data_IF_349675671669
#
_entry.id   IF_349675671669
#
_cell.length_a   1.000
_cell.length_b   1.000
_cell.length_c   1.000
_cell.angle_alpha   90.00
_cell.angle_beta   90.00
_cell.angle_gamma   90.00
#
_symmetry.space_group_name_H-M   'P 1'
#
loop_
_entity.id
_entity.type
_entity.pdbx_description
1 polymer ?
#
# COMPACT_ATOMS: atom_id res chain seq x y z
N UNK A 1 -25.56 -8.49 13.08
CA UNK A 1 -26.39 -8.45 11.95
C UNK A 1 -26.29 -7.54 10.82
N UNK A 2 -26.91 -6.40 10.66
CA UNK A 2 -26.85 -5.38 9.77
C UNK A 2 -25.30 -5.05 9.76
N UNK A 3 -24.47 -4.62 10.74
CA UNK A 3 -23.03 -4.49 10.48
C UNK A 3 -22.30 -5.43 10.11
N UNK A 4 -22.30 -6.41 10.22
CA UNK A 4 -21.85 -7.63 10.05
C UNK A 4 -22.06 -7.74 8.28
N UNK A 5 -23.15 -7.45 8.15
CA UNK A 5 -23.63 -7.73 6.32
C UNK A 5 -23.10 -6.72 5.74
N UNK A 6 -23.01 -5.46 6.30
CA UNK A 6 -22.69 -4.20 5.39
C UNK A 6 -20.70 -4.32 5.25
N UNK A 7 -20.09 -5.11 6.75
CA UNK A 7 -18.82 -5.18 7.08
C UNK A 7 -18.64 -6.50 5.60
N UNK A 8 -19.33 -7.34 5.37
CA UNK A 8 -19.29 -8.87 4.38
C UNK A 8 -19.71 -7.51 3.24
N UNK A 9 -20.50 -6.70 2.91
CA UNK A 9 -20.62 -6.36 1.82
C UNK A 9 -19.49 -5.13 1.09
N UNK A 10 -19.14 -4.86 2.08
CA UNK A 10 -17.49 -3.63 1.73
C UNK A 10 -16.43 -4.59 1.42
N UNK A 11 -16.09 -5.77 2.32
CA UNK A 11 -14.89 -6.38 1.98
C UNK A 11 -14.81 -7.28 0.07
N UNK A 12 -16.72 -7.70 -0.12
CA UNK A 12 -17.07 -8.37 -1.48
C UNK A 12 -16.92 -7.10 -2.38
N UNK A 13 -16.84 -5.86 -2.21
CA UNK A 13 -17.18 -4.52 -3.32
C UNK A 13 -15.15 -3.98 -2.83
N UNK A 14 -14.57 -4.10 -1.82
CA UNK A 14 -13.25 -3.99 -1.69
C UNK A 14 -12.33 -5.07 -2.55
N UNK A 15 -12.67 -6.44 -2.09
CA UNK A 15 -12.02 -7.52 -3.04
C UNK A 15 -12.14 -7.48 -4.76
N UNK A 16 -13.46 -7.07 -5.54
CA UNK A 16 -13.71 -6.77 -6.37
C UNK A 16 -12.84 -5.29 -7.46
N UNK A 17 -12.86 -4.84 -6.05
CA UNK A 17 -12.27 -3.22 -7.02
C UNK A 17 -10.50 -3.39 -6.97
N UNK A 18 -10.05 -4.86 -6.10
CA UNK A 18 -8.63 -5.11 -6.49
C UNK A 18 -8.17 -5.87 -6.91
N UNK A 19 -9.66 -6.66 -7.30
CA UNK A 19 -9.70 -7.94 -8.48
C UNK A 19 -9.39 -7.08 -10.02
N UNK A 20 -9.73 -6.09 -9.81
CA UNK A 20 -9.86 -5.62 -11.24
C UNK A 20 -8.41 -4.71 -11.36
N UNK A 21 -8.02 -4.29 -10.14
CA UNK A 21 -6.70 -3.40 -10.45
C UNK A 21 -5.76 -3.99 -10.62
N UNK A 22 -5.39 -5.22 -10.19
CA UNK A 22 -4.35 -6.24 -10.92
C UNK A 22 -4.74 -6.97 -11.77
N UNK A 23 -6.03 -7.48 -12.30
CA UNK A 23 -6.17 -7.77 -13.40
C UNK A 23 -5.64 -7.03 -14.54
N UNK A 24 -5.63 -5.61 -14.83
CA UNK A 24 -4.78 -4.76 -15.73
C UNK A 24 -3.05 -4.54 -15.36
N UNK A 25 -2.74 -4.64 -14.18
CA UNK A 25 -1.29 -4.85 -14.19
C UNK A 25 -0.50 -6.46 -14.47
N UNK A 26 -1.55 -7.51 -14.67
CA UNK A 26 -1.35 -9.00 -15.04
C UNK A 26 -1.50 -9.05 -16.52
N UNK A 27 -2.52 -8.28 -17.28
CA UNK A 27 -2.52 -8.35 -18.55
C UNK A 27 -1.35 -7.71 -19.52
N UNK A 28 -0.63 -7.12 -18.64
CA UNK A 28 0.91 -6.48 -19.20
C UNK A 28 2.19 -7.71 -19.04
N UNK A 29 1.72 -8.47 -18.44
CA UNK A 29 2.69 -9.70 -17.88
C UNK A 29 3.27 -10.87 -19.07
N UNK A 30 1.94 -11.02 -20.09
CA UNK A 30 2.09 -11.70 -21.32
C UNK A 30 3.00 -11.34 -22.22
N UNK A 31 3.15 -10.34 -22.25
CA UNK A 31 4.04 -9.52 -23.38
C UNK A 31 5.61 -9.61 -23.27
N UNK A 32 5.81 -9.60 -21.79
CA UNK A 32 7.51 -9.61 -21.45
C UNK A 32 8.29 -10.16 -20.72
N UNK A 33 7.38 -11.34 -20.34
CA UNK A 33 8.04 -12.18 -19.10
C UNK A 33 9.88 -12.85 -18.93
N UNK A 34 10.09 -12.84 -20.52
CA UNK A 34 11.64 -12.60 -20.89
C UNK A 34 13.02 -12.03 -20.30
N UNK A 35 12.10 -10.69 -19.76
CA UNK A 35 13.30 -9.76 -19.77
C UNK A 35 13.58 -9.56 -17.79
N UNK A 36 12.70 -9.66 -17.22
CA UNK A 36 12.38 -9.26 -15.76
C UNK A 36 11.78 -10.21 -14.87
N UNK A 37 12.01 -11.45 -15.60
CA UNK A 37 11.38 -13.05 -14.48
C UNK A 37 10.11 -12.30 -13.96
N UNK A 38 10.10 -12.86 -12.79
CA UNK A 38 8.61 -12.61 -11.96
C UNK A 38 8.32 -11.16 -11.63
N UNK A 39 6.88 -11.14 -12.23
CA UNK A 39 6.59 -9.55 -11.67
C UNK A 39 5.11 -9.58 -10.61
N UNK A 40 5.78 -9.15 -9.80
CA UNK A 40 4.19 -8.86 -8.72
C UNK A 40 3.57 -7.64 -9.10
N UNK A 41 1.93 -7.77 -8.79
CA UNK A 41 1.22 -6.60 -8.57
C UNK A 41 0.82 -6.28 -7.56
N UNK A 42 1.62 -5.21 -6.78
CA UNK A 42 0.93 -4.68 -5.54
C UNK A 42 -0.15 -3.16 -5.58
N UNK A 43 -1.25 -2.93 -4.77
CA UNK A 43 -2.02 -2.26 -4.89
C UNK A 43 -1.75 -1.31 -3.22
N UNK A 44 -1.16 -0.37 -3.31
CA UNK A 44 -0.46 -0.14 -2.28
C UNK A 44 -1.68 1.36 -1.43
N UNK A 45 -2.57 1.39 -1.19
CA UNK A 45 -4.05 1.59 -0.49
C UNK A 45 -3.81 2.12 0.41
N UNK A 46 -4.82 3.42 0.41
CA UNK A 46 -4.76 4.47 2.05
C UNK A 46 -4.60 3.57 3.05
N UNK A 47 -5.85 2.78 2.89
CA UNK A 47 -6.26 2.42 4.48
C UNK A 47 -5.50 0.58 4.24
N UNK A 48 -5.59 0.12 3.06
CA UNK A 48 -5.24 -1.33 2.69
C UNK A 48 -4.11 -1.67 1.74
N UNK A 49 -3.59 -2.71 1.12
CA UNK A 49 -2.77 -2.96 0.66
C UNK A 49 -3.09 -4.39 0.26
N UNK A 50 -2.03 -4.75 -1.31
CA UNK A 50 -2.83 -6.27 -1.23
C UNK A 50 -1.27 -6.30 -2.54
N UNK A 51 -1.38 -7.86 -2.72
CA UNK A 51 -0.32 -8.07 -3.57
C UNK A 51 -0.72 -9.48 -4.32
N UNK A 52 -0.90 -9.66 -5.67
CA UNK A 52 -1.16 -10.90 -6.20
C UNK A 52 0.18 -10.24 -7.50
N UNK A 53 0.42 -11.77 -8.17
CA UNK A 53 0.91 -12.49 -9.36
C UNK A 53 -0.21 -13.10 -10.13
N UNK A 54 0.46 -13.33 -11.48
CA UNK A 54 0.14 -13.81 -12.48
C UNK A 54 0.85 -15.22 -12.66
N UNK A 55 -0.02 -16.69 -12.23
CA UNK A 55 0.10 -17.27 -12.68
C UNK A 55 -0.93 -18.49 -12.99
N UNK A 56 -0.18 -19.31 -13.75
CA UNK A 56 -1.48 -20.63 -14.84
C UNK A 56 -2.60 -19.79 -15.81
N UNK A 57 -2.11 -18.64 -16.65
CA UNK A 57 -3.24 -18.35 -17.07
C UNK A 57 -3.91 -17.19 -16.53
N UNK A 58 -3.74 -16.69 -15.10
CA UNK A 58 -4.91 -15.78 -14.47
C UNK A 58 -4.33 -15.24 -12.90
N UNK A 59 -4.79 -14.75 -12.80
CA UNK A 59 -4.14 -13.47 -11.42
C UNK A 59 -4.72 -13.84 -10.08
N UNK A 60 -3.86 -13.80 -9.05
CA UNK A 60 -4.14 -14.49 -7.88
C UNK A 60 -3.55 -13.92 -7.01
N UNK A 61 -4.90 -13.28 -6.09
CA UNK A 61 -4.37 -12.64 -4.86
C UNK A 61 -3.92 -13.50 -3.68
N UNK A 62 -2.58 -13.15 -3.30
CA UNK A 62 -1.87 -13.80 -2.33
C UNK A 62 -2.52 -13.45 -0.91
N UNK A 63 -2.54 -14.30 0.24
CA UNK A 63 -3.13 -13.99 1.27
C UNK A 63 -1.74 -14.00 2.03
N UNK A 64 -1.49 -13.13 3.26
CA UNK A 64 -0.93 -12.87 4.19
C UNK A 64 -1.18 -14.06 4.91
N UNK A 65 0.30 -13.71 6.22
CA UNK A 65 0.25 -14.22 7.22
C UNK A 65 -0.82 -15.05 8.29
N UNK A 66 -1.63 -13.81 8.05
CA UNK A 66 -2.95 -14.19 8.66
C UNK A 66 -4.23 -14.82 8.00
N UNK A 67 -3.86 -15.17 6.90
CA UNK A 67 -4.91 -15.47 5.83
C UNK A 67 -5.60 -14.27 5.32
N UNK A 68 -5.36 -13.23 5.24
CA UNK A 68 -5.89 -12.25 5.05
C UNK A 68 -5.23 -11.39 3.64
N UNK A 69 -6.38 -11.95 2.21
CA UNK A 69 -6.08 -11.15 1.24
C UNK A 69 -5.54 -9.51 1.18
N UNK A 70 -5.91 -9.01 2.47
CA UNK A 70 -5.37 -7.33 2.18
C UNK A 70 -4.93 -7.39 3.96
N UNK A 71 -3.81 -6.66 3.54
CA UNK A 71 -3.35 -5.57 5.14
C UNK A 71 -2.90 -4.71 4.87
N UNK A 72 -3.21 -4.32 6.31
CA UNK A 72 -3.43 -2.69 6.93
C UNK A 72 -2.43 -2.09 5.89
N UNK A 73 -2.78 -1.30 5.91
CA UNK A 73 -0.96 -0.15 5.46
C UNK A 73 -0.63 0.77 6.65
N UNK A 74 -0.48 0.06 7.67
CA UNK A 74 0.05 0.33 9.17
C UNK A 74 1.43 0.31 9.66
N UNK A 75 2.26 0.91 10.09
CA UNK A 75 3.16 0.79 10.53
C UNK A 75 3.20 1.04 11.69
N UNK A 76 4.13 0.50 12.77
CA UNK A 76 4.00 0.81 14.21
C UNK A 76 5.31 0.58 14.86
N UNK A 77 5.70 1.49 15.94
CA UNK A 77 6.91 1.41 16.48
C UNK A 77 6.71 1.12 18.24
N UNK A 78 7.66 -0.18 18.36
CA UNK A 78 7.53 -0.19 19.89
C UNK A 78 8.43 0.60 20.22
N UNK A 79 7.56 1.08 22.37
CA UNK A 79 8.21 2.36 22.90
C UNK A 79 9.73 1.41 23.13
N UNK A 80 9.31 0.13 23.70
CA UNK A 80 10.11 -0.90 24.73
C UNK A 80 11.50 -0.90 24.00
N UNK A 81 11.10 -1.26 22.80
CA UNK A 81 12.56 -2.68 22.21
C UNK A 81 12.57 -1.94 20.89
N UNK A 82 12.48 -0.98 20.06
CA UNK A 82 12.15 -0.06 18.30
C UNK A 82 11.55 -0.88 18.04
N UNK A 83 11.23 -2.16 18.32
CA UNK A 83 10.57 -3.18 17.57
C UNK A 83 9.62 -2.36 16.18
N UNK A 84 10.20 -2.71 14.96
CA UNK A 84 8.57 -2.55 13.83
C UNK A 84 7.57 -3.17 13.50
N UNK A 85 6.62 -3.22 13.76
CA UNK A 85 5.18 -3.82 13.28
C UNK A 85 4.34 -3.65 11.51
N UNK A 86 4.19 -3.74 11.11
CA UNK A 86 3.88 -3.87 10.04
C UNK A 86 2.33 -4.97 9.80
N UNK A 87 1.31 -4.21 9.21
CA UNK A 87 -0.12 -4.14 8.87
C UNK A 87 -1.12 -4.42 10.15
N UNK A 88 -1.41 -6.03 10.12
CA UNK A 88 -2.11 -6.10 11.11
C UNK A 88 -1.82 -6.11 12.66
N UNK A 89 -0.50 -6.48 13.05
CA UNK A 89 0.47 -6.23 13.86
C UNK A 89 0.23 -5.06 14.44
N UNK A 90 0.46 -4.06 13.48
CA UNK A 90 0.44 -2.69 13.43
C UNK A 90 -0.32 -2.05 14.06
N UNK A 91 -1.71 -2.47 13.37
CA UNK A 91 -3.23 -1.85 13.31
C UNK A 91 -3.72 -2.24 15.27
N UNK A 92 -3.23 -3.08 15.17
CA UNK A 92 -3.51 -3.85 16.57
C UNK A 92 -2.97 -2.53 17.65
N UNK A 93 -1.97 -2.17 17.63
CA UNK A 93 -1.37 -1.26 18.37
C UNK A 93 -2.03 -0.37 18.46
N UNK A 94 -2.78 0.31 17.43
CA UNK A 94 -3.32 1.97 17.31
C UNK A 94 -4.34 2.34 18.86
N UNK A 95 -4.65 1.27 19.77
CA UNK A 95 -5.24 1.49 20.53
C UNK A 95 -4.07 1.91 21.95
N UNK A 96 -3.39 1.37 21.70
CA UNK A 96 -2.38 1.12 22.98
C UNK A 96 -1.16 2.22 22.57
N UNK A 97 -0.58 2.18 21.07
CA UNK A 97 0.28 3.23 21.03
C UNK A 97 -0.15 4.04 19.95
N UNK A 98 -1.10 5.45 19.96
CA UNK A 98 -1.04 5.98 19.15
C UNK A 98 -0.50 6.67 18.28
N UNK A 99 0.15 7.49 19.07
CA UNK A 99 1.21 8.09 18.76
C UNK A 99 2.57 7.08 17.68
N UNK A 100 2.59 5.97 17.73
CA UNK A 100 4.01 5.64 17.33
C UNK A 100 3.11 4.58 16.00
N UNK A 101 2.22 4.88 16.09
CA UNK A 101 0.77 4.21 14.82
C UNK A 101 0.54 5.17 13.82
N UNK A 102 1.40 4.78 12.41
CA UNK A 102 1.29 5.57 11.56
C UNK A 102 0.67 4.57 10.37
N UNK A 103 -0.10 5.67 9.47
CA UNK A 103 -1.05 5.36 8.77
C UNK A 103 -1.55 6.30 8.08
N UNK A 104 -2.41 6.15 6.45
CA UNK A 104 -2.50 7.45 5.72
C UNK A 104 -1.09 7.88 5.17
N UNK A 105 0.13 6.99 5.59
CA UNK A 105 0.87 7.89 4.97
C UNK A 105 1.25 8.11 3.34
N UNK A 106 -0.13 7.96 2.06
CA UNK A 106 -0.14 7.63 1.01
C UNK A 106 -0.85 9.25 1.01
N UNK A 107 -1.38 9.74 1.78
CA UNK A 107 -2.26 11.34 1.61
C UNK A 107 -1.10 12.48 1.82
N UNK A 108 0.22 12.00 2.64
CA UNK A 108 1.45 12.64 2.38
C UNK A 108 2.65 12.36 1.38
N UNK A 109 2.61 11.52 0.69
CA UNK A 109 3.41 10.95 -0.18
C UNK A 109 3.56 11.80 -1.22
N UNK A 110 4.66 12.46 -1.88
CA UNK A 110 5.09 13.50 -2.46
C UNK A 110 4.29 14.55 -2.49
N UNK A 111 4.23 14.65 -1.77
CA UNK A 111 3.66 16.28 -0.83
C UNK A 111 4.30 17.22 -0.60
N UNK A 112 4.17 18.64 -0.77
CA UNK A 112 4.83 19.50 0.92
C UNK A 112 4.28 19.74 1.91
N UNK A 113 4.71 20.04 2.64
CA UNK A 113 4.17 20.34 4.11
C UNK A 113 3.30 21.68 4.08
N UNK A 114 3.21 22.99 3.63
CA UNK A 114 2.66 23.27 3.45
C UNK A 114 1.50 23.61 2.68
N UNK A 115 0.92 22.04 2.02
CA UNK A 115 -0.04 22.21 1.11
C UNK A 115 -0.92 21.75 2.18
N UNK A 116 -2.40 22.64 1.74
CA UNK A 116 -3.62 22.78 2.74
C UNK A 116 -3.86 21.37 3.06
N UNK A 117 -4.15 20.06 2.16
CA UNK A 117 -4.67 19.29 2.29
C UNK A 117 -3.90 18.35 3.79
N UNK A 118 -2.58 18.56 3.07
CA UNK A 118 -1.68 17.81 4.90
C UNK A 118 -1.76 18.55 6.10
N UNK A 119 -1.92 20.32 5.74
CA UNK A 119 -1.97 20.86 7.18
C UNK A 119 -3.69 20.07 7.88
N UNK A 120 -4.09 20.20 7.09
CA UNK A 120 -5.72 19.59 7.16
C UNK A 120 -5.99 18.02 7.79
N UNK A 121 -5.23 17.13 7.13
CA UNK A 121 -4.66 15.94 7.51
C UNK A 121 -4.38 15.26 9.09
N UNK A 122 -2.57 16.51 8.45
CA UNK A 122 -2.00 16.46 10.16
C UNK A 122 -2.82 16.63 11.60
N UNK A 123 -3.99 17.04 11.74
CA UNK A 123 -5.12 17.40 13.11
C UNK A 123 -6.36 16.33 12.87
N UNK A 124 -6.03 15.41 12.35
CA UNK A 124 -6.90 14.40 12.69
C UNK A 124 -6.31 13.26 13.00
N UNK A 125 -4.44 13.18 12.43
CA UNK A 125 -3.57 11.89 12.99
C UNK A 125 -3.70 11.69 14.38
N UNK A 126 -3.31 10.84 15.40
CA UNK A 126 -2.55 11.01 16.65
C UNK A 126 -1.01 10.70 16.90
N UNK A 127 -0.35 10.40 15.75
CA UNK A 127 1.26 10.40 15.36
C UNK A 127 1.11 12.34 14.63
N UNK A 128 2.90 12.48 15.26
CA UNK A 128 3.39 13.62 14.94
C UNK A 128 3.77 13.60 13.35
N UNK A 129 3.51 15.35 12.75
CA UNK A 129 4.36 15.33 11.46
C UNK A 129 4.56 16.43 11.42
N UNK A 130 6.00 16.84 11.62
CA UNK A 130 7.38 17.64 11.32
C UNK A 130 7.60 18.34 9.93
N UNK A 131 7.87 19.57 9.76
CA UNK A 131 8.55 20.05 8.76
C UNK A 131 9.87 20.01 8.58
N UNK A 132 10.33 19.50 7.70
CA UNK A 132 11.98 19.08 7.26
C UNK A 132 12.35 19.64 5.56
N UNK A 133 12.04 20.80 5.73
CA UNK A 133 12.58 21.60 4.12
C UNK A 133 11.23 21.64 3.01
N UNK A 134 10.11 21.86 3.78
CA UNK A 134 8.85 22.01 3.43
C UNK A 134 8.64 20.62 3.23
N UNK A 135 8.72 19.84 3.19
CA UNK A 135 8.35 18.25 3.19
C UNK A 135 8.13 17.57 4.68
N UNK A 136 7.00 17.12 4.97
CA UNK A 136 6.34 16.23 5.91
C UNK A 136 7.18 15.22 6.13
N UNK A 137 7.16 15.21 7.58
CA UNK A 137 7.99 13.71 8.24
C UNK A 137 7.39 13.09 9.15
N UNK A 138 6.77 11.81 9.11
CA UNK A 138 6.43 11.48 10.70
C UNK A 138 7.34 11.22 11.73
N UNK A 139 7.47 12.05 12.76
CA UNK A 139 7.70 11.30 14.19
C UNK A 139 7.00 10.47 14.84
N UNK A 140 7.94 9.96 15.48
CA UNK A 140 7.58 8.37 15.83
C UNK A 140 8.63 7.76 17.04
N UNK A 141 8.71 7.74 18.37
CA UNK A 141 9.45 6.91 19.27
C UNK A 141 9.46 5.73 18.92
N UNK A 142 10.91 5.00 18.50
CA UNK A 142 11.66 3.90 18.10
C UNK A 142 12.65 3.59 19.42
N UNK A 143 11.91 2.89 20.58
CA UNK A 143 12.74 2.75 21.77
C UNK A 143 12.12 4.06 22.63
N UNK A 144 14.09 4.61 22.79
CA UNK A 144 14.00 5.48 23.67
C UNK A 144 14.34 6.90 22.27
N UNK A 145 14.66 6.92 21.26
CA UNK A 145 14.99 7.62 20.79
C UNK A 145 13.71 8.28 19.71
N UNK A 146 13.51 9.76 19.64
CA UNK A 146 12.81 10.54 18.08
C UNK A 146 13.35 10.20 16.86
N UNK A 147 12.74 9.29 15.80
CA UNK A 147 13.18 9.62 14.61
C UNK A 147 11.51 9.55 13.83
N UNK A 148 12.49 10.43 12.84
CA UNK A 148 11.39 11.00 11.29
C UNK A 148 11.74 10.18 10.44
N UNK A 149 10.80 9.66 9.70
CA UNK A 149 10.44 9.30 8.42
C UNK A 149 9.76 9.97 7.48
N UNK A 150 10.09 9.70 6.23
CA UNK A 150 9.76 10.46 4.88
C UNK A 150 8.60 9.15 5.13
N UNK A 151 7.52 9.99 4.39
CA UNK A 151 6.34 9.43 3.77
C UNK A 151 6.67 7.93 2.61
N UNK A 152 7.72 8.17 1.97
CA UNK A 152 8.33 7.16 1.24
C UNK A 152 9.36 5.96 2.02
N UNK A 153 9.53 6.49 2.87
CA UNK A 153 10.00 5.25 4.22
C UNK A 153 8.78 4.05 4.70
N UNK A 154 8.05 5.04 5.17
CA UNK A 154 6.96 4.58 5.70
C UNK A 154 6.04 3.75 4.72
N UNK A 155 6.04 4.07 3.72
CA UNK A 155 4.98 3.10 2.24
C UNK A 155 6.19 1.75 1.95
N UNK A 156 7.65 2.31 2.12
CA UNK A 156 8.71 1.50 1.74
C UNK A 156 8.42 0.25 2.52
N UNK A 157 8.28 0.40 3.87
CA UNK A 157 8.09 -0.70 5.03
C UNK A 157 6.68 -1.51 4.79
N UNK A 158 5.54 -0.92 4.14
CA UNK A 158 4.49 -1.63 3.58
C UNK A 158 4.79 -2.58 2.01
N UNK A 159 5.64 -1.96 1.54
CA UNK A 159 5.91 -2.62 0.01
C UNK A 159 6.70 -3.60 0.59
N UNK A 160 7.61 -3.45 1.90
CA UNK A 160 8.44 -4.78 1.81
C UNK A 160 7.61 -5.93 2.67
N UNK A 161 6.77 -5.50 3.36
CA UNK A 161 5.52 -6.57 3.67
C UNK A 161 4.69 -7.17 2.37
N UNK A 162 4.16 -6.20 1.85
CA UNK A 162 3.51 -6.81 0.26
C UNK A 162 4.82 -7.87 -0.69
N UNK A 163 6.17 -7.36 -0.79
CA UNK A 163 7.09 -8.32 -1.11
C UNK A 163 7.26 -10.02 -0.51
N UNK A 164 7.85 -10.33 1.02
CA UNK A 164 7.84 -11.35 1.73
C UNK A 164 6.43 -11.78 1.69
N UNK A 165 5.42 -11.34 1.94
CA UNK A 165 4.21 -11.82 1.25
C UNK A 165 3.90 -12.75 -0.20
N UNK A 166 4.58 -12.59 -0.67
CA UNK A 166 4.41 -12.68 -2.19
C UNK A 166 5.95 -13.37 -2.84
N UNK A 167 6.97 -13.34 -1.71
CA UNK A 167 8.20 -14.39 -1.40
C UNK A 167 7.83 -15.36 -0.77
N UNK A 168 7.28 -15.48 0.19
CA UNK A 168 6.81 -16.25 1.34
C UNK A 168 5.90 -17.77 0.15
N UNK A 169 4.95 -17.08 -0.85
CA UNK A 169 3.74 -17.85 -1.33
C UNK A 169 4.92 -18.60 -2.32
N UNK A 170 5.40 -17.28 -3.48
CA UNK A 170 6.25 -18.21 -4.90
C UNK A 170 7.73 -19.28 -4.18
N UNK A 171 8.14 -19.37 -2.79
CA UNK A 171 9.39 -19.87 -2.44
C UNK A 171 10.67 -19.12 -3.61
N UNK A 172 10.55 -18.05 -3.57
CA UNK A 172 11.58 -17.48 -4.43
C UNK A 172 11.64 -15.53 -4.27
N UNK A 173 12.69 -15.04 -4.51
CA UNK A 173 13.26 -13.66 -4.31
C UNK A 173 12.04 -12.93 -5.54
N UNK A 174 11.31 -12.00 -5.16
CA UNK A 174 11.09 -10.98 -5.76
C UNK A 174 11.88 -9.61 -6.23
N UNK A 175 11.86 -9.23 -7.30
CA UNK A 175 12.67 -7.84 -7.63
C UNK A 175 11.90 -6.79 -8.45
N UNK A 176 10.66 -7.35 -8.66
CA UNK A 176 10.10 -6.38 -9.93
C UNK A 176 8.70 -5.93 -9.78
N UNK A 177 8.20 -4.83 -9.35
CA UNK A 177 6.77 -4.89 -9.35
C UNK A 177 6.31 -3.78 -10.45
N UNK A 178 5.17 -3.95 -10.77
CA UNK A 178 4.14 -2.88 -10.89
C UNK A 178 3.39 -2.55 -9.65
N UNK A 179 2.70 -0.73 -9.56
CA UNK A 179 2.31 -0.14 -8.64
C UNK A 179 1.34 0.32 -9.05
N UNK A 180 0.15 0.42 -8.41
CA UNK A 180 -1.31 1.12 -8.48
C UNK A 180 -1.03 2.68 -7.82
N UNK A 181 -1.64 3.68 -8.05
CA UNK A 181 -1.39 5.02 -7.84
C UNK A 181 -3.41 5.53 -7.93
N UNK A 182 -3.67 6.17 -7.41
CA UNK A 182 -4.49 7.07 -7.91
C UNK A 182 -4.39 7.98 -9.01
N UNK A 183 -5.72 7.74 -10.13
CA UNK A 183 -5.32 8.82 -11.27
C UNK A 183 -5.37 10.32 -10.99
N UNK A 184 -5.20 10.65 -9.71
CA UNK A 184 -5.39 11.88 -9.62
C UNK A 184 -3.88 12.71 -9.49
N UNK A 185 -2.78 11.69 -9.03
CA UNK A 185 -1.30 11.71 -8.73
C UNK A 185 -0.69 12.34 -9.58
N UNK A 186 -0.27 13.54 -8.78
CA UNK A 186 1.04 13.95 -9.97
C UNK A 186 2.10 13.41 -10.07
N UNK A 187 3.17 14.11 -10.80
CA UNK A 187 4.49 13.54 -11.17
C UNK A 187 5.35 13.20 -9.76
N UNK A 188 4.95 14.25 -9.04
CA UNK A 188 6.02 13.98 -7.46
C UNK A 188 5.47 12.67 -7.17
N UNK A 189 4.01 12.60 -6.89
CA UNK A 189 3.49 11.36 -6.12
C UNK A 189 4.18 10.10 -6.56
N UNK A 190 3.83 9.99 -8.28
CA UNK A 190 4.09 9.06 -8.87
C UNK A 190 5.69 8.68 -8.51
N UNK A 191 6.98 9.66 -8.48
CA UNK A 191 8.10 9.74 -8.68
C UNK A 191 8.40 9.32 -6.85
N UNK A 192 7.75 9.68 -6.25
CA UNK A 192 7.60 9.06 -4.92
C UNK A 192 7.00 8.19 -4.36
N UNK A 193 6.34 7.35 -5.15
CA UNK A 193 5.96 5.76 -5.25
C UNK A 193 7.15 5.03 -5.64
N UNK A 194 7.45 5.17 -6.66
CA UNK A 194 8.87 4.60 -6.93
C UNK A 194 9.48 4.63 -6.43
N UNK A 195 10.19 5.90 -5.33
CA UNK A 195 11.25 5.69 -4.54
C UNK A 195 10.84 4.74 -3.26
N UNK A 196 10.02 5.18 -3.06
CA UNK A 196 9.52 4.57 -2.32
C UNK A 196 9.50 2.64 -2.41
N UNK A 197 9.75 2.44 -3.33
CA UNK A 197 9.87 1.11 -4.12
C UNK A 197 11.07 0.49 -4.11
N UNK A 198 12.23 1.71 -4.44
CA UNK A 198 13.32 0.86 -4.49
C UNK A 198 14.12 0.61 -3.10
N UNK A 199 13.10 1.58 -2.05
CA UNK A 199 13.54 1.91 -0.68
C UNK A 199 13.17 0.31 -0.03
N UNK A 200 12.34 -0.52 -0.43
CA UNK A 200 11.67 -1.58 -0.32
C UNK A 200 12.66 -2.57 -0.89
N UNK A 201 13.84 -2.31 -1.89
CA UNK A 201 14.02 -3.08 -2.83
C UNK A 201 13.36 -4.07 -3.53
N UNK A 202 12.80 -2.92 -4.56
CA UNK A 202 11.98 -3.35 -5.72
C UNK A 202 12.35 -2.67 -6.88
N UNK A 203 12.24 -3.09 -7.97
CA UNK A 203 12.25 -2.11 -9.12
C UNK A 203 11.00 -2.36 -9.69
N UNK A 204 10.46 -0.79 -9.64
CA UNK A 204 8.61 -0.64 -10.14
C UNK A 204 9.14 -0.22 -11.28
N UNK A 205 8.49 -1.43 -12.14
CA UNK A 205 8.49 -1.59 -13.75
C UNK A 205 7.80 -0.32 -14.14
N UNK A 206 6.90 -0.28 -13.64
CA UNK A 206 5.01 0.74 -13.94
C UNK A 206 4.86 0.54 -13.14
N UNK A 207 3.75 2.04 -13.22
CA UNK A 207 3.35 2.88 -12.18
C UNK A 207 2.15 2.84 -13.30
N UNK A 208 0.72 2.44 -12.08
CA UNK A 208 -0.66 2.26 -13.11
C UNK A 208 -0.92 2.91 -12.43
N UNK A 209 -2.62 3.60 -13.20
CA UNK A 209 -3.83 4.14 -12.66
C UNK A 209 -4.55 2.84 -11.59
N UNK A 210 -4.96 3.44 -10.46
CA UNK A 210 -6.14 2.52 -10.00
C UNK A 210 -7.64 2.89 -10.77
N UNK A 211 -8.34 1.27 -10.95
CA UNK A 211 -9.62 1.58 -11.36
C UNK A 211 -10.33 2.76 -10.92
N UNK A 212 -10.84 3.63 -11.31
CA UNK A 212 -12.04 4.28 -10.84
C UNK A 212 -13.07 3.65 -10.66
N UNK A 213 -13.80 3.47 -9.26
CA UNK A 213 -14.94 3.18 -9.17
C UNK A 213 -16.03 3.46 -9.94
N UNK A 214 -15.83 4.39 -11.00
CA UNK A 214 -17.14 4.53 -12.24
C UNK A 214 -16.87 3.74 -13.24
N UNK A 215 -15.53 3.49 -13.28
CA UNK A 215 -15.44 2.46 -14.35
C UNK A 215 -15.45 1.12 -14.59
N UNK A 216 -15.53 0.52 -12.99
CA UNK A 216 -15.53 -0.90 -12.55
C UNK A 216 -17.10 -1.18 -13.09
N UNK A 217 -18.22 0.36 -12.35
CA UNK A 217 -19.10 -0.08 -12.47
C UNK A 217 -20.26 0.02 -13.65
N UNK A 218 -19.15 0.76 -14.59
CA UNK A 218 -19.69 0.67 -16.43
C UNK A 218 -19.47 -0.14 -17.07
N UNK A 219 -18.08 -0.94 -16.25
CA UNK A 219 -17.67 -1.94 -17.33
C UNK A 219 -17.91 -3.82 -17.14
N UNK A 220 -19.19 -3.58 -16.10
CA UNK A 220 -19.40 -4.95 -15.30
C UNK A 220 -20.81 -5.38 -15.83
N UNK A 221 -21.67 -3.92 -15.88
CA UNK A 221 -23.07 -4.36 -16.93
C UNK A 221 -23.15 -4.54 -18.06
N UNK A 222 -22.08 -4.46 -18.91
CA UNK A 222 -21.83 -4.73 -20.13
C UNK A 222 -21.72 -5.74 -21.38
N UNK A 223 -21.75 -6.76 -20.13
CA UNK A 223 -21.06 -8.10 -20.53
C UNK A 223 -22.21 -8.95 -20.35
N UNK A 224 -23.53 -8.86 -20.66
CA UNK A 224 -24.85 -9.22 -20.56
C UNK A 224 -25.21 -9.21 -22.04
N UNK A 225 -24.65 -9.20 -23.28
CA UNK A 225 -25.35 -9.05 -24.65
C UNK A 225 -25.13 -9.17 -25.70
#
# INVERSE_FOLDING_TARGET
>A
LEEERCQRKRRSLTASIFHSSIFHIVSFQETKDTKYGTIIGIDLGTTYSCVGVYKNGRVEIIANDQGNRITPSYVAFSQENGERMIGDAAKNQLTINPENTVFDAKRLIGRDFNDKTVQDDIKLWPFKVSDKNNKPHVVVKVGKEDKQFAPEEISAMVLTKMKEIAESYLGKEVKNAVVTVPAYFNDAQRQATKDAGTIAGLNVVRIINEPTAAAIAYGLDKKEG
#
